data_IF_335598790002
#
_entry.id   IF_335598790002
#
_cell.length_a   1.000
_cell.length_b   1.000
_cell.length_c   1.000
_cell.angle_alpha   90.00
_cell.angle_beta   90.00
_cell.angle_gamma   90.00
#
_symmetry.space_group_name_H-M   'P 1'
#
loop_
_entity.id
_entity.type
_entity.pdbx_description
1 polymer ?
#
# COMPACT_ATOMS: atom_id res chain seq x y z
N UNK A 1 6.96 26.42 -8.31
CA UNK A 1 7.51 24.90 -7.77
C UNK A 1 7.16 24.77 -6.43
N UNK A 2 6.61 23.80 -5.86
CA UNK A 2 6.93 23.63 -4.40
C UNK A 2 8.26 23.19 -4.62
N UNK A 3 8.93 23.13 -3.26
CA UNK A 3 10.38 22.60 -2.69
C UNK A 3 9.90 20.88 -2.26
N UNK A 4 10.90 19.98 -2.62
CA UNK A 4 11.05 19.04 -2.24
C UNK A 4 12.09 19.22 -0.97
N UNK A 5 11.67 19.18 0.33
CA UNK A 5 12.68 18.44 1.51
C UNK A 5 12.39 17.65 2.32
N UNK A 6 13.45 16.90 2.56
CA UNK A 6 13.71 15.78 3.66
C UNK A 6 12.59 16.25 4.61
N UNK A 7 11.71 15.14 4.95
CA UNK A 7 10.68 15.68 6.58
C UNK A 7 11.34 14.74 7.56
N UNK A 8 10.75 15.36 8.42
CA UNK A 8 11.33 14.91 10.03
C UNK A 8 9.63 14.02 10.51
N UNK A 9 10.01 12.90 10.69
CA UNK A 9 8.94 12.45 11.51
C UNK A 9 9.19 10.68 12.01
N UNK A 10 8.57 9.90 12.90
CA UNK A 10 8.49 9.32 13.41
C UNK A 10 8.28 8.42 12.48
N UNK A 11 8.80 6.69 11.95
CA UNK A 11 8.67 6.04 10.66
C UNK A 11 8.61 4.35 11.28
N UNK A 12 7.38 4.19 11.33
CA UNK A 12 7.30 2.29 10.85
C UNK A 12 7.04 1.95 9.77
N UNK A 13 7.86 0.75 9.76
CA UNK A 13 7.04 -0.67 8.85
C UNK A 13 6.64 -1.29 9.19
N UNK A 14 5.26 -2.07 8.67
CA UNK A 14 4.70 -3.67 8.85
C UNK A 14 4.60 -3.94 7.80
N UNK A 15 4.87 -5.22 7.77
CA UNK A 15 3.90 -6.34 6.66
C UNK A 15 2.83 -7.29 6.75
N UNK A 16 2.10 -7.27 5.71
CA UNK A 16 1.27 -8.40 5.37
C UNK A 16 1.25 -8.78 4.20
N UNK A 17 1.89 -9.76 4.18
CA UNK A 17 1.83 -10.83 3.07
C UNK A 17 2.99 -9.83 2.19
N UNK A 18 2.97 -9.97 1.19
CA UNK A 18 3.69 -8.57 -0.38
C UNK A 18 3.95 -7.46 -0.43
N UNK A 19 3.05 -6.77 1.07
CA UNK A 19 2.93 -5.45 1.06
C UNK A 19 3.57 -5.18 2.34
N UNK A 20 4.10 -4.23 2.10
CA UNK A 20 4.45 -3.01 3.70
C UNK A 20 3.93 -1.51 3.46
N UNK A 21 3.26 -2.04 4.61
CA UNK A 21 2.81 -0.38 5.07
C UNK A 21 4.05 0.69 5.44
N UNK A 22 4.54 1.18 4.88
CA UNK A 22 5.13 2.56 5.66
C UNK A 22 4.69 4.05 6.31
N UNK A 23 4.77 3.91 7.12
CA UNK A 23 3.98 5.19 8.24
C UNK A 23 4.83 5.90 8.50
N UNK A 24 4.69 7.09 8.16
CA UNK A 24 5.35 8.42 8.71
C UNK A 24 3.95 9.06 9.51
N UNK A 25 4.53 9.47 11.17
CA UNK A 25 3.88 10.55 12.00
C UNK A 25 4.65 11.28 12.68
N UNK A 26 3.96 12.46 13.10
CA UNK A 26 4.46 13.67 13.05
C UNK A 26 3.60 14.72 13.10
N UNK A 27 4.18 16.09 13.50
CA UNK A 27 3.49 17.23 13.43
C UNK A 27 3.84 18.35 12.24
N UNK A 28 3.17 18.74 11.56
CA UNK A 28 2.90 20.14 10.32
C UNK A 28 4.19 20.98 10.76
N UNK A 29 4.85 21.09 10.31
CA UNK A 29 5.59 22.47 10.16
C UNK A 29 4.87 23.61 9.83
N UNK A 30 4.80 23.54 8.99
CA UNK A 30 4.15 24.87 7.94
C UNK A 30 2.81 24.41 7.28
N UNK A 31 1.91 25.89 7.59
CA UNK A 31 0.44 25.69 6.65
C UNK A 31 0.33 24.81 5.60
N UNK A 32 -0.82 24.13 4.98
CA UNK A 32 -0.79 23.27 3.57
C UNK A 32 0.39 22.46 3.49
N UNK A 33 1.12 21.70 3.91
CA UNK A 33 2.04 20.83 3.85
C UNK A 33 1.47 20.04 3.02
N UNK A 34 2.43 19.05 2.18
CA UNK A 34 1.35 17.58 1.92
C UNK A 34 2.96 16.46 2.58
N UNK A 35 2.76 15.46 2.45
CA UNK A 35 3.63 14.20 2.53
C UNK A 35 3.64 13.23 1.45
N UNK A 36 4.76 12.33 1.26
CA UNK A 36 5.40 11.68 0.32
C UNK A 36 6.57 10.52 0.53
N UNK A 37 6.12 9.18 0.28
CA UNK A 37 7.34 8.73 0.59
C UNK A 37 7.55 8.11 -1.14
N UNK A 38 8.93 8.59 -1.68
CA UNK A 38 9.83 8.15 -2.50
C UNK A 38 10.98 7.32 -2.80
N UNK A 39 10.35 6.65 -3.75
CA UNK A 39 11.84 5.13 -3.38
C UNK A 39 13.14 5.94 -4.57
N UNK A 40 13.82 5.71 -4.15
CA UNK A 40 14.92 6.35 -4.64
C UNK A 40 15.65 5.88 -5.78
N UNK A 41 16.32 6.40 -6.80
CA UNK A 41 16.44 5.80 -8.34
C UNK A 41 17.58 5.15 -8.48
N UNK A 42 18.55 4.94 -6.86
CA UNK A 42 19.68 3.68 -6.80
C UNK A 42 18.78 2.27 -7.31
N UNK A 43 19.77 1.52 -7.78
CA UNK A 43 19.88 0.43 -7.87
C UNK A 43 20.43 -0.76 -7.11
N UNK A 44 19.89 0.18 -6.14
CA UNK A 44 19.99 -0.73 -4.77
C UNK A 44 19.47 -1.55 -3.84
N UNK A 45 19.96 -3.04 -4.06
CA UNK A 45 18.68 -4.02 -3.29
C UNK A 45 19.50 -4.20 -1.58
N UNK A 46 18.15 -3.56 -0.79
CA UNK A 46 16.95 -3.68 -0.88
C UNK A 46 16.60 -2.26 -1.38
N UNK A 47 15.41 -2.32 -2.03
CA UNK A 47 15.19 -0.27 -2.14
C UNK A 47 15.42 0.57 -1.38
N UNK A 48 15.91 2.07 -1.16
CA UNK A 48 15.72 2.83 -0.43
C UNK A 48 14.69 3.83 -0.59
N UNK A 49 14.20 4.83 0.30
CA UNK A 49 13.21 5.38 0.36
C UNK A 49 13.31 6.77 0.90
N UNK A 50 12.46 7.77 0.33
CA UNK A 50 13.14 9.05 0.95
C UNK A 50 11.70 9.40 1.39
N UNK A 51 11.47 10.29 2.88
CA UNK A 51 10.35 10.97 3.75
C UNK A 51 10.56 12.23 3.30
N UNK A 52 9.07 12.50 1.93
CA UNK A 52 9.65 14.32 1.43
C UNK A 52 8.72 14.95 2.14
N UNK A 53 8.74 16.05 2.35
CA UNK A 53 7.76 17.32 2.49
C UNK A 53 7.30 18.15 1.48
N UNK A 54 6.20 18.37 1.18
CA UNK A 54 6.24 19.47 -0.37
C UNK A 54 5.29 20.62 0.44
N UNK A 55 5.57 21.64 0.88
CA UNK A 55 4.94 22.97 1.47
C UNK A 55 4.68 24.21 0.12
N UNK A 56 4.11 25.04 0.76
CA UNK A 56 2.70 24.88 0.84
C UNK A 56 2.22 24.56 -0.28
N UNK A 57 1.59 23.08 -0.07
CA UNK A 57 0.48 22.71 -1.04
C UNK A 57 -1.08 22.89 -0.68
N UNK A 58 -2.04 22.79 -1.55
CA UNK A 58 -3.30 22.45 -0.91
C UNK A 58 -4.04 21.99 -0.25
N UNK A 59 -3.06 21.52 1.03
CA UNK A 59 -3.45 20.90 2.30
C UNK A 59 -4.20 22.11 3.12
N UNK A 60 -5.34 21.30 3.15
CA UNK A 60 -6.14 22.08 4.55
C UNK A 60 -5.41 21.85 5.73
N UNK A 61 -4.22 21.42 6.26
CA UNK A 61 -3.56 20.99 7.42
C UNK A 61 -2.60 22.33 7.85
N UNK A 62 -2.92 22.22 9.43
CA UNK A 62 -2.23 24.02 9.89
C UNK A 62 -0.92 23.61 10.68
N UNK A 63 -0.14 24.49 10.90
CA UNK A 63 1.04 24.02 11.65
C UNK A 63 1.00 24.03 12.97
N UNK A 64 1.21 23.06 13.63
CA UNK A 64 0.89 22.21 14.68
C UNK A 64 0.10 20.51 14.97
N UNK A 65 -0.60 20.86 13.91
CA UNK A 65 -1.30 19.35 13.65
C UNK A 65 -0.66 18.44 13.71
N UNK A 66 -1.05 17.17 14.28
CA UNK A 66 -0.85 15.91 14.01
C UNK A 66 -0.99 15.40 13.09
N UNK A 67 -0.01 14.39 12.24
CA UNK A 67 -0.28 13.59 10.98
C UNK A 67 -0.17 12.30 11.39
N UNK A 68 -0.51 11.33 10.46
CA UNK A 68 0.05 10.07 9.85
C UNK A 68 -0.25 10.13 8.33
N UNK A 69 0.61 9.51 7.80
CA UNK A 69 0.95 9.37 6.40
C UNK A 69 1.29 8.13 5.98
N UNK A 70 0.50 6.98 5.48
CA UNK A 70 0.50 5.82 5.01
C UNK A 70 0.91 5.51 3.47
N UNK A 71 1.93 5.05 3.10
CA UNK A 71 2.14 4.32 2.29
C UNK A 71 2.37 3.08 1.93
N UNK A 72 1.60 2.56 0.72
CA UNK A 72 1.45 0.83 0.59
C UNK A 72 2.66 0.62 -0.56
N UNK A 73 3.55 -0.14 -0.19
CA UNK A 73 4.98 -0.34 -0.91
C UNK A 73 5.13 -1.82 -1.33
N UNK A 74 5.13 -2.52 -2.53
CA UNK A 74 5.45 -3.92 -2.66
C UNK A 74 7.04 -3.73 -2.57
N UNK A 75 7.22 -4.70 -1.27
CA UNK A 75 8.62 -4.61 -0.69
C UNK A 75 9.12 -6.62 -0.22
N UNK A 76 10.67 -6.79 -0.87
CA UNK A 76 10.84 -7.77 -0.73
C UNK A 76 10.92 -9.26 0.29
N UNK A 77 10.10 -10.00 0.58
CA UNK A 77 9.33 -10.69 1.72
C UNK A 77 10.51 -11.03 2.74
N UNK A 78 11.81 -11.65 2.21
CA UNK A 78 12.94 -11.91 2.56
C UNK A 78 13.68 -10.79 3.64
N UNK A 79 13.45 -9.56 3.54
CA UNK A 79 14.24 -8.41 4.37
C UNK A 79 13.49 -8.40 5.16
N UNK A 80 14.44 -7.70 6.32
CA UNK A 80 13.83 -7.40 7.55
C UNK A 80 14.15 -6.23 7.80
N UNK A 81 14.53 -5.42 6.82
CA UNK A 81 14.66 -3.41 7.61
C UNK A 81 14.34 -3.07 6.27
N UNK A 82 14.06 -1.37 6.28
CA UNK A 82 14.01 -0.41 5.35
C UNK A 82 14.50 0.88 5.86
N UNK A 83 15.34 0.70 4.72
CA UNK A 83 15.98 2.16 4.87
C UNK A 83 15.45 3.42 4.45
N UNK A 84 15.07 4.35 5.19
CA UNK A 84 15.09 5.37 4.59
C UNK A 84 15.50 6.88 5.17
N UNK A 85 15.72 7.24 4.02
CA UNK A 85 15.93 9.07 4.18
C UNK A 85 14.99 10.08 4.59
N UNK A 86 15.59 10.34 5.39
CA UNK A 86 14.87 11.75 6.42
C UNK A 86 15.86 12.77 6.41
N UNK A 87 15.57 13.96 7.10
CA UNK A 87 15.93 15.51 7.61
C UNK A 87 17.05 15.31 8.37
N UNK A 88 17.02 13.89 9.21
CA UNK A 88 18.10 13.98 10.11
C UNK A 88 19.30 13.01 9.58
N UNK A 89 19.12 11.91 8.91
CA UNK A 89 19.57 11.47 7.77
C UNK A 89 19.07 9.98 7.28
N UNK A 90 19.68 8.75 7.15
CA UNK A 90 19.25 7.65 6.48
C UNK A 90 19.10 6.92 8.37
N UNK A 91 17.97 6.68 8.08
CA UNK A 91 16.88 5.68 9.11
C UNK A 91 17.04 4.31 8.82
N UNK A 92 17.35 3.51 9.89
CA UNK A 92 17.07 1.57 9.29
C UNK A 92 15.79 1.09 10.19
N UNK A 93 14.73 1.03 9.67
CA UNK A 93 13.37 0.44 10.29
C UNK A 93 13.35 -0.63 10.32
N UNK A 94 12.96 -1.41 11.36
CA UNK A 94 12.97 -3.32 11.42
C UNK A 94 11.35 -3.21 10.89
N UNK A 95 11.05 -4.00 10.07
CA UNK A 95 9.54 -4.62 9.77
C UNK A 95 9.21 -5.68 10.23
N UNK A 96 7.96 -4.86 10.93
CA UNK A 96 7.28 -5.62 11.72
C UNK A 96 6.03 -6.53 11.08
N UNK A 97 6.19 -8.10 10.98
CA UNK A 97 5.38 -8.96 10.07
C UNK A 97 4.54 -8.93 11.13
N UNK A 98 2.59 -8.78 10.55
CA UNK A 98 1.38 -8.59 11.12
C UNK A 98 0.54 -10.17 10.05
N UNK A 99 -0.01 -10.54 10.93
CA UNK A 99 -0.95 -11.90 10.82
C UNK A 99 -1.42 -11.51 9.48
N UNK A 100 -1.19 -11.91 8.29
CA UNK A 100 -2.10 -11.62 6.83
C UNK A 100 -3.22 -12.72 7.08
N UNK A 101 -4.23 -12.42 8.07
CA UNK A 101 -5.29 -12.69 7.62
C UNK A 101 -6.06 -12.78 6.39
N UNK A 102 -5.40 -13.27 5.52
CA UNK A 102 -7.32 -13.79 4.59
C UNK A 102 -8.45 -13.93 5.49
N UNK A 103 -8.87 -12.87 5.77
CA UNK A 103 -10.40 -14.06 6.11
C UNK A 103 -11.04 -14.57 4.67
N UNK A 104 -11.02 -15.75 5.00
CA UNK A 104 -12.28 -16.48 3.90
C UNK A 104 -13.19 -15.40 3.59
N UNK A 105 -13.61 -15.11 2.33
CA UNK A 105 -15.30 -14.49 2.39
C UNK A 105 -15.79 -15.61 2.99
N UNK A 106 -16.78 -15.27 4.36
CA UNK A 106 -17.29 -16.23 5.13
C UNK A 106 -18.36 -16.95 4.12
N UNK A 107 -19.05 -17.67 3.92
CA UNK A 107 -19.61 -18.61 3.22
C UNK A 107 -20.71 -18.16 3.46
N UNK A 108 -21.41 -17.36 2.97
CA UNK A 108 -22.34 -16.31 3.58
C UNK A 108 -23.01 -14.99 2.53
N UNK A 109 -23.44 -15.81 1.11
CA UNK A 109 -24.54 -15.51 0.28
C UNK A 109 -24.66 -16.51 -0.61
N UNK A 110 -25.10 -17.67 -0.19
CA UNK A 110 -25.23 -18.73 -1.34
C UNK A 110 -26.33 -18.06 -2.21
N UNK A 111 -26.29 -17.30 -3.12
CA UNK A 111 -27.18 -16.46 -3.78
C UNK A 111 -27.06 -14.70 -4.18
N UNK A 112 -26.12 -14.65 -3.77
CA UNK A 112 -25.75 -13.39 -4.33
C UNK A 112 -25.02 -13.48 -5.89
N UNK A 113 -25.91 -13.44 -6.46
CA UNK A 113 -25.64 -13.09 -7.97
C UNK A 113 -25.77 -11.96 -8.55
N UNK A 114 -24.41 -11.64 -9.02
CA UNK A 114 -23.53 -10.49 -9.76
C UNK A 114 -23.15 -9.40 -8.81
N UNK A 115 -22.50 -10.17 -7.81
CA UNK A 115 -21.94 -8.79 -6.73
C UNK A 115 -20.55 -9.26 -6.52
N UNK A 116 -20.25 -9.99 -7.46
CA UNK A 116 -18.49 -10.47 -7.35
C UNK A 116 -17.55 -9.99 -8.62
N UNK A 117 -16.42 -10.17 -8.47
CA UNK A 117 -15.54 -9.74 -9.27
C UNK A 117 -14.13 -10.52 -9.20
N UNK A 118 -13.56 -10.45 -10.33
CA UNK A 118 -12.11 -11.35 -10.36
C UNK A 118 -11.60 -9.99 -10.38
N UNK A 119 -9.83 -10.22 -9.73
CA UNK A 119 -8.99 -8.91 -9.48
C UNK A 119 -7.85 -10.13 -9.91
N UNK A 120 -6.82 -9.80 -10.87
CA UNK A 120 -5.35 -10.01 -11.29
C UNK A 120 -4.94 -9.00 -10.91
N UNK A 121 -3.76 -9.31 -9.83
CA UNK A 121 -2.33 -8.28 -9.62
C UNK A 121 -1.65 -8.30 -10.68
N UNK A 122 -1.47 -6.90 -11.20
CA UNK A 122 -0.36 -6.57 -12.06
C UNK A 122 1.11 -7.23 -12.02
N UNK A 123 1.45 -7.91 -12.92
CA UNK A 123 2.66 -8.41 -12.99
C UNK A 123 2.61 -9.95 -12.43
N UNK A 124 1.78 -10.51 -11.65
CA UNK A 124 1.57 -11.48 -11.28
C UNK A 124 0.40 -13.25 -11.58
N UNK A 125 0.54 -14.18 -11.16
CA UNK A 125 -0.23 -14.53 -11.55
C UNK A 125 -1.36 -14.97 -10.35
N UNK A 126 -1.04 -14.13 -9.39
CA UNK A 126 -2.55 -13.71 -8.11
C UNK A 126 -3.86 -13.26 -8.63
N UNK A 127 -4.67 -13.68 -8.24
CA UNK A 127 -5.50 -13.45 -8.33
C UNK A 127 -6.49 -13.34 -6.68
N UNK A 128 -7.21 -12.10 -6.88
CA UNK A 128 -8.34 -11.90 -5.83
C UNK A 128 -10.13 -12.09 -6.30
N UNK A 129 -10.59 -12.52 -5.83
CA UNK A 129 -12.31 -12.46 -5.83
C UNK A 129 -12.62 -11.17 -4.59
N UNK A 130 -13.19 -10.36 -5.02
CA UNK A 130 -13.88 -9.10 -3.96
C UNK A 130 -15.54 -8.64 -4.52
N UNK A 131 -15.73 -8.06 -3.80
CA UNK A 131 -16.94 -7.50 -4.88
C UNK A 131 -17.16 -6.33 -5.65
N UNK A 132 -17.77 -6.31 -6.40
CA UNK A 132 -17.55 -5.52 -7.84
C UNK A 132 -17.50 -3.91 -7.30
N UNK A 133 -17.63 -3.77 -6.13
CA UNK A 133 -17.85 -2.32 -5.53
C UNK A 133 -16.80 -2.09 -4.74
N UNK A 134 -15.92 -3.33 -4.81
CA UNK A 134 -14.78 -3.01 -3.43
C UNK A 134 -13.57 -1.76 -4.11
N UNK A 135 -13.19 -0.89 -3.12
CA UNK A 135 -12.06 -0.24 -3.37
C UNK A 135 -10.74 -0.85 -3.16
N UNK A 136 -10.13 -1.35 -4.17
CA UNK A 136 -8.87 -2.01 -4.06
C UNK A 136 -7.55 -0.82 -4.54
N UNK A 137 -6.42 -1.33 -3.97
CA UNK A 137 -5.12 -0.39 -4.83
C UNK A 137 -4.88 -0.92 -6.37
N UNK A 138 -4.50 0.19 -7.01
CA UNK A 138 -4.25 0.67 -8.45
C UNK A 138 -3.20 -0.61 -9.31
N UNK A 139 -2.95 -1.68 -7.94
CA UNK A 139 -2.05 -2.75 -8.40
C UNK A 139 -3.32 -3.77 -9.16
N UNK A 140 -4.32 -3.82 -8.67
CA UNK A 140 -5.84 -4.89 -8.98
C UNK A 140 -6.04 -4.20 -10.52
N UNK A 141 -6.35 -5.04 -11.40
CA UNK A 141 -7.19 -4.89 -12.61
C UNK A 141 -8.39 -6.08 -12.44
N UNK A 142 -9.46 -5.72 -12.38
CA UNK A 142 -10.67 -6.54 -13.07
C UNK A 142 -10.45 -7.37 -14.02
N UNK A 143 -10.77 -8.55 -14.03
CA UNK A 143 -10.29 -9.17 -15.14
C UNK A 143 -11.73 -10.60 -15.34
N UNK A 144 -12.82 -10.72 -14.33
CA UNK A 144 -14.12 -11.13 -14.71
C UNK A 144 -14.80 -10.82 -13.57
N UNK A 145 -16.13 -10.69 -14.10
CA UNK A 145 -17.16 -10.22 -13.07
C UNK A 145 -17.61 -8.71 -13.53
N UNK A 146 -18.84 -8.88 -13.47
CA UNK A 146 -19.66 -9.03 -12.10
C UNK A 146 -20.51 -10.25 -12.09
N UNK A 147 -20.31 -11.41 -11.23
CA UNK A 147 -20.34 -12.84 -11.32
C UNK A 147 -20.81 -13.39 -10.05
N UNK A 148 -21.56 -14.24 -9.88
CA UNK A 148 -21.59 -15.67 -8.67
C UNK A 148 -20.11 -15.38 -8.21
N UNK A 149 -20.01 -15.78 -6.71
CA UNK A 149 -18.59 -15.94 -6.30
C UNK A 149 -17.99 -17.58 -6.72
N UNK A 150 -19.29 -18.39 -6.59
CA UNK A 150 -19.18 -19.80 -7.34
C UNK A 150 -18.46 -19.57 -9.31
N UNK A 151 -18.67 -18.52 -9.71
CA UNK A 151 -18.41 -18.64 -11.24
C UNK A 151 -17.13 -17.79 -10.83
N UNK A 152 -16.70 -16.80 -10.02
CA UNK A 152 -15.47 -16.67 -9.94
C UNK A 152 -14.27 -17.51 -9.52
N UNK A 153 -14.83 -18.21 -8.53
CA UNK A 153 -14.06 -19.78 -8.03
C UNK A 153 -13.77 -20.08 -9.83
N UNK A 154 -14.69 -20.59 -10.30
CA UNK A 154 -14.47 -21.37 -11.46
C UNK A 154 -13.29 -20.64 -12.54
N UNK A 155 -13.63 -19.42 -12.85
CA UNK A 155 -12.85 -18.69 -13.46
C UNK A 155 -11.44 -18.68 -12.91
N UNK A 156 -11.10 -18.35 -11.64
CA UNK A 156 -9.63 -18.42 -10.72
C UNK A 156 -9.09 -19.62 -11.12
N UNK A 157 -9.73 -21.43 -11.15
CA UNK A 157 -9.42 -22.38 -11.13
C UNK A 157 -8.87 -22.82 -12.44
N UNK A 158 -9.54 -22.05 -13.38
CA UNK A 158 -9.03 -22.52 -15.20
C UNK A 158 -7.97 -21.46 -15.04
N UNK A 159 -7.46 -20.62 -14.49
CA UNK A 159 -6.77 -19.02 -14.87
C UNK A 159 -5.31 -19.21 -13.84
N UNK A 160 -5.65 -20.14 -12.46
CA UNK A 160 -4.34 -19.44 -11.75
C UNK A 160 -3.46 -20.52 -11.76
N UNK A 161 -2.92 -21.18 -13.30
CA UNK A 161 -2.07 -22.17 -13.34
C UNK A 161 -1.62 -22.55 -14.60
N UNK A 162 -1.50 -20.88 -15.66
CA UNK A 162 -0.77 -21.01 -16.67
C UNK A 162 0.23 -19.99 -16.76
#
# INVERSE_FOLDING_TARGET
MSKLIFGNATIAAKRAGPITYLTATGSVKEDGETYDFFQLPFFIFPPQWAFLVKGPGTSDRKAGDSFSYTELIPYPADVDRISVQTETGTEIIAIEDMPFNVVPYADGEEGAVGQFSVFNRLGTAEYLIAKDDAILPGVYRKVFGPASYADCEAYVAEHAGK
#
